data_IF_489998837333
#
_entry.id   IF_489998837333
#
_cell.length_a   1.000
_cell.length_b   1.000
_cell.length_c   1.000
_cell.angle_alpha   90.00
_cell.angle_beta   90.00
_cell.angle_gamma   90.00
#
_symmetry.space_group_name_H-M   'P 1'
#
loop_
_entity.id
_entity.type
_entity.pdbx_description
1 polymer ?
#
# COMPACT_ATOMS: atom_id res chain seq x y z
N UNK A 1 -17.48 -16.40 8.62
CA UNK A 1 -15.89 -16.17 8.31
C UNK A 1 -15.45 -16.55 10.30
N UNK A 2 -14.93 -16.79 10.53
CA UNK A 2 -14.04 -16.42 12.17
C UNK A 2 -13.97 -14.87 11.92
N UNK A 3 -13.56 -13.87 12.47
CA UNK A 3 -13.39 -12.38 12.57
C UNK A 3 -11.95 -12.82 13.19
N UNK A 4 -10.72 -12.11 12.28
CA UNK A 4 -9.45 -12.81 12.08
C UNK A 4 -9.07 -11.27 13.49
N UNK A 5 -8.28 -11.72 14.79
CA UNK A 5 -7.95 -11.30 15.45
C UNK A 5 -6.21 -11.25 15.17
N UNK A 6 -5.79 -9.75 15.52
CA UNK A 6 -4.31 -10.05 15.20
C UNK A 6 -3.81 -10.13 16.76
N UNK A 7 -2.58 -10.79 16.66
CA UNK A 7 -1.45 -10.80 18.19
C UNK A 7 -1.33 -9.52 18.80
N UNK A 8 -0.50 -8.57 18.00
CA UNK A 8 -0.38 -6.99 18.34
C UNK A 8 -1.56 -6.21 18.55
N UNK A 9 -1.54 -5.69 19.76
CA UNK A 9 -2.96 -4.66 19.57
C UNK A 9 -2.35 -3.16 19.18
N UNK A 10 -1.02 -2.91 18.98
CA UNK A 10 -0.51 -1.87 18.15
C UNK A 10 -0.52 -2.47 16.65
N UNK A 11 -0.99 -3.31 15.87
CA UNK A 11 -0.72 -3.59 14.70
C UNK A 11 -0.67 -2.48 13.56
N UNK A 12 -2.00 -2.13 13.64
CA UNK A 12 -2.00 -0.47 12.70
C UNK A 12 -0.65 0.14 12.63
N UNK A 13 -0.16 0.96 13.77
CA UNK A 13 0.82 1.99 14.18
C UNK A 13 2.05 1.26 13.72
N UNK A 14 1.99 -0.08 13.81
CA UNK A 14 3.41 -1.03 13.26
C UNK A 14 3.28 -0.83 11.88
N UNK A 15 2.27 -1.41 11.05
CA UNK A 15 2.25 -1.24 9.97
C UNK A 15 2.24 -0.30 9.18
N UNK A 16 1.79 0.62 9.88
CA UNK A 16 1.86 1.79 9.48
C UNK A 16 3.37 2.48 8.67
N UNK A 17 3.54 2.64 10.07
CA UNK A 17 5.51 2.94 10.56
C UNK A 17 6.43 1.77 9.65
N UNK A 18 6.28 0.97 8.96
CA UNK A 18 6.88 -0.24 8.43
C UNK A 18 6.06 0.62 7.01
N UNK A 19 5.78 0.80 6.73
CA UNK A 19 5.18 1.05 5.08
C UNK A 19 5.92 2.99 4.93
N UNK A 20 5.61 3.73 5.96
CA UNK A 20 6.65 5.12 5.60
C UNK A 20 8.28 4.52 5.84
N UNK A 21 8.46 3.89 6.17
CA UNK A 21 10.23 3.36 6.16
C UNK A 21 10.39 2.62 4.70
N UNK A 22 9.62 2.36 4.20
CA UNK A 22 9.95 2.31 2.32
C UNK A 22 9.83 3.50 1.54
N UNK A 23 10.63 3.62 1.10
CA UNK A 23 11.54 5.06 0.28
C UNK A 23 10.72 4.94 -1.48
N UNK A 24 10.20 3.72 -2.04
CA UNK A 24 9.96 3.27 -2.83
C UNK A 24 8.22 3.23 -3.06
N UNK A 25 7.56 3.49 -1.90
CA UNK A 25 6.08 3.63 -1.61
C UNK A 25 6.05 5.09 -1.96
N UNK A 26 6.89 5.86 -1.63
CA UNK A 26 6.77 7.35 -1.87
C UNK A 26 7.06 7.76 -2.90
N UNK A 27 7.89 7.04 -3.63
CA UNK A 27 8.82 7.39 -4.82
C UNK A 27 7.63 6.95 -5.74
N UNK A 28 6.82 5.75 -5.87
CA UNK A 28 5.46 5.47 -6.34
C UNK A 28 4.45 6.66 -6.30
N UNK A 29 4.49 7.36 -5.09
CA UNK A 29 3.44 8.17 -4.27
C UNK A 29 2.27 6.97 -4.47
N UNK A 30 2.16 5.83 -3.49
CA UNK A 30 1.50 5.23 -2.53
C UNK A 30 1.38 5.74 -1.29
N UNK A 31 0.33 5.62 -1.05
CA UNK A 31 -0.46 5.78 0.72
C UNK A 31 -0.93 5.30 0.68
N UNK A 32 -1.08 4.85 1.99
CA UNK A 32 -1.63 4.17 3.12
C UNK A 32 -3.15 4.57 3.49
N UNK A 33 -3.93 3.80 3.01
CA UNK A 33 -5.61 3.99 3.43
C UNK A 33 -6.20 3.36 4.87
N UNK A 34 -7.07 2.17 4.79
CA UNK A 34 -7.42 2.02 5.46
C UNK A 34 -6.70 0.65 6.39
N UNK A 35 -6.38 0.77 7.39
CA UNK A 35 -5.22 -0.70 8.08
C UNK A 35 -6.66 -1.77 9.04
N UNK A 36 -6.59 -2.98 8.94
CA UNK A 36 -7.36 -3.74 9.65
C UNK A 36 -6.87 -4.96 10.07
N UNK A 37 -7.73 -5.64 10.67
CA UNK A 37 -7.64 -6.95 11.25
C UNK A 37 -7.43 -8.40 9.88
N UNK A 38 -6.23 -8.14 9.25
CA UNK A 38 -5.83 -9.25 8.37
C UNK A 38 -6.25 -8.24 6.62
N UNK A 39 -6.68 -7.12 6.69
CA UNK A 39 -6.64 -6.49 5.64
C UNK A 39 -5.74 -4.58 5.24
N UNK A 40 -5.40 -4.68 4.48
CA UNK A 40 -5.04 -3.18 4.38
C UNK A 40 -5.44 -2.82 2.78
N UNK A 41 -5.68 -1.38 2.59
CA UNK A 41 -6.20 -0.65 1.24
C UNK A 41 -4.34 0.37 1.20
N UNK A 42 -4.18 0.11 0.31
CA UNK A 42 -3.30 1.31 -0.72
C UNK A 42 -3.60 1.83 -1.69
N UNK A 43 -4.01 3.27 -1.86
CA UNK A 43 -3.95 4.36 -2.73
C UNK A 43 -3.03 4.55 -3.40
N UNK A 44 -3.02 4.70 -5.27
CA UNK A 44 -1.90 5.18 -5.65
C UNK A 44 -2.15 5.79 -6.49
N UNK A 45 -1.99 7.40 -6.85
CA UNK A 45 -2.79 8.00 -8.02
C UNK A 45 -2.27 7.44 -9.10
N UNK A 46 -2.75 7.85 -10.34
CA UNK A 46 -2.48 8.02 -11.72
C UNK A 46 -1.15 9.15 -11.94
N UNK A 47 -0.11 8.06 -12.41
CA UNK A 47 1.49 9.20 -12.37
C UNK A 47 1.71 9.22 -14.11
N UNK A 48 1.85 9.95 -14.87
CA UNK A 48 2.47 9.45 -16.18
C UNK A 48 3.80 8.72 -16.31
N UNK A 49 4.55 9.18 -15.59
CA UNK A 49 6.11 8.54 -15.29
C UNK A 49 6.25 7.26 -14.89
N UNK A 50 4.83 6.45 -14.62
CA UNK A 50 4.85 5.56 -13.94
C UNK A 50 3.96 4.38 -14.96
N UNK A 51 3.68 5.01 -16.32
CA UNK A 51 3.05 4.30 -17.27
C UNK A 51 4.31 3.58 -18.44
N UNK A 52 3.14 2.30 -19.19
CA UNK A 52 4.24 1.75 -20.23
C UNK A 52 3.49 2.17 -21.47
N UNK A 53 4.22 2.37 -22.28
CA UNK A 53 4.21 3.09 -23.63
C UNK A 53 2.53 2.72 -24.17
N UNK A 54 1.83 2.95 -23.58
CA UNK A 54 0.24 2.77 -24.45
C UNK A 54 -0.31 4.05 -22.99
N UNK A 55 0.23 4.68 -22.06
CA UNK A 55 0.01 5.39 -20.88
C UNK A 55 -0.99 4.67 -19.84
N UNK A 56 -0.72 3.23 -20.11
CA UNK A 56 -1.48 2.73 -18.63
C UNK A 56 -0.42 2.46 -17.76
N UNK A 57 -0.58 2.21 -16.36
CA UNK A 57 0.32 2.03 -15.42
C UNK A 57 1.04 0.87 -15.66
N UNK A 58 2.51 1.03 -15.72
CA UNK A 58 2.99 -0.41 -15.75
C UNK A 58 2.76 -1.39 -15.37
N UNK A 59 2.50 -2.52 -15.50
CA UNK A 59 1.99 -3.69 -14.59
C UNK A 59 3.09 -4.14 -13.55
N UNK A 60 4.39 -4.19 -13.63
CA UNK A 60 5.36 -3.92 -12.59
C UNK A 60 5.21 -2.76 -11.59
N UNK A 61 4.45 -1.62 -11.77
CA UNK A 61 3.76 -1.20 -10.80
C UNK A 61 3.08 -1.63 -9.99
N UNK A 62 1.95 -2.15 -10.51
CA UNK A 62 0.59 -2.92 -9.80
C UNK A 62 1.02 -4.35 -8.67
N UNK A 63 1.74 -4.84 -9.30
CA UNK A 63 2.20 -6.12 -8.69
C UNK A 63 2.94 -6.02 -7.21
#
# INVERSE_FOLDING_TARGET
>A
MARFEPRDPDFEAKVRSSFDRQTAMQTIGAVMGKVGPGEVEIEMPYRADLTQQHGFIHGGIVT
#
